data_IF_046154213086
#
_entry.id   IF_046154213086
#
_cell.length_a   1.000
_cell.length_b   1.000
_cell.length_c   1.000
_cell.angle_alpha   90.00
_cell.angle_beta   90.00
_cell.angle_gamma   90.00
#
_symmetry.space_group_name_H-M   'P 1'
#
loop_
_entity.id
_entity.type
_entity.pdbx_description
1 polymer ?
#
# COMPACT_ATOMS: atom_id res chain seq x y z
N UNK A 1 -39.22 -13.85 -37.99
CA UNK A 1 -39.65 -13.71 -36.95
C UNK A 1 -38.88 -13.91 -35.53
N UNK A 2 -38.84 -15.49 -35.02
CA UNK A 2 -38.04 -15.26 -34.24
C UNK A 2 -36.58 -15.07 -33.70
N UNK A 3 -35.86 -14.97 -35.19
CA UNK A 3 -34.61 -14.57 -35.00
C UNK A 3 -34.29 -13.33 -35.05
N UNK A 4 -34.89 -12.55 -35.08
CA UNK A 4 -35.25 -10.95 -35.02
C UNK A 4 -35.17 -10.54 -33.92
N UNK A 5 -37.04 -11.21 -32.98
CA UNK A 5 -36.75 -10.63 -31.59
C UNK A 5 -35.54 -11.57 -30.54
N UNK A 6 -34.88 -12.53 -31.07
CA UNK A 6 -33.78 -12.61 -30.21
C UNK A 6 -32.42 -12.02 -30.50
N UNK A 7 -32.08 -11.16 -31.60
CA UNK A 7 -31.31 -10.49 -31.92
C UNK A 7 -31.95 -9.21 -31.17
N UNK A 8 -33.06 -8.88 -30.87
CA UNK A 8 -33.27 -7.78 -30.64
C UNK A 8 -33.43 -7.62 -28.53
N UNK A 9 -33.76 -8.82 -28.13
CA UNK A 9 -33.34 -9.32 -27.10
C UNK A 9 -31.81 -8.98 -26.34
N UNK A 10 -31.09 -9.70 -27.42
CA UNK A 10 -29.53 -9.65 -26.85
C UNK A 10 -29.30 -8.48 -26.88
N UNK A 11 -29.57 -7.01 -27.91
CA UNK A 11 -29.39 -6.39 -28.09
C UNK A 11 -29.79 -5.11 -27.12
N UNK A 12 -30.65 -5.27 -26.28
CA UNK A 12 -31.73 -4.35 -25.50
C UNK A 12 -31.77 -4.75 -23.82
N UNK A 13 -31.49 -6.17 -23.55
CA UNK A 13 -31.33 -6.64 -22.90
C UNK A 13 -30.69 -5.85 -21.41
N UNK A 14 -31.70 -5.25 -20.16
CA UNK A 14 -30.88 -4.91 -19.20
C UNK A 14 -31.28 -5.68 -18.15
N UNK A 15 -31.58 -6.82 -17.91
CA UNK A 15 -31.73 -7.69 -17.00
C UNK A 15 -31.50 -9.58 -17.34
N UNK A 16 -30.73 -10.15 -16.70
CA UNK A 16 -30.50 -11.35 -17.27
C UNK A 16 -31.51 -12.32 -17.26
N UNK A 17 -32.78 -12.03 -16.34
CA UNK A 17 -33.92 -12.71 -16.11
C UNK A 17 -34.64 -12.51 -17.73
N UNK A 18 -34.33 -11.75 -18.10
CA UNK A 18 -35.22 -11.44 -19.66
C UNK A 18 -34.72 -12.40 -20.67
N UNK A 19 -33.51 -13.13 -20.33
CA UNK A 19 -33.06 -14.07 -21.58
C UNK A 19 -33.59 -15.53 -20.74
N UNK A 20 -34.34 -15.35 -20.41
CA UNK A 20 -35.36 -16.65 -19.46
C UNK A 20 -36.02 -16.98 -20.39
N UNK A 21 -36.65 -15.90 -21.61
CA UNK A 21 -37.22 -16.69 -22.75
C UNK A 21 -36.90 -17.06 -24.37
N UNK A 22 -35.40 -17.38 -23.65
CA UNK A 22 -34.65 -18.27 -24.65
C UNK A 22 -34.69 -19.78 -24.21
N UNK A 23 -35.39 -20.12 -24.35
CA UNK A 23 -35.64 -21.64 -23.78
C UNK A 23 -34.86 -22.87 -24.97
N UNK A 24 -34.52 -22.84 -26.09
CA UNK A 24 -33.59 -23.90 -26.79
C UNK A 24 -32.03 -24.39 -26.06
N UNK A 25 -32.06 -25.79 -26.45
CA UNK A 25 -31.01 -25.93 -26.19
C UNK A 25 -29.92 -25.32 -26.44
N UNK A 26 -29.18 -25.00 -27.38
CA UNK A 26 -28.14 -24.18 -27.95
C UNK A 26 -28.24 -22.30 -27.08
N UNK A 27 -29.63 -21.87 -26.77
CA UNK A 27 -30.14 -20.85 -26.25
C UNK A 27 -29.35 -20.82 -24.67
N UNK A 28 -29.43 -22.25 -24.17
CA UNK A 28 -28.88 -22.32 -22.57
C UNK A 28 -27.46 -21.96 -22.61
N UNK A 29 -26.45 -23.06 -23.45
CA UNK A 29 -25.52 -22.45 -23.49
C UNK A 29 -24.94 -20.92 -23.95
N UNK A 30 -25.60 -20.42 -24.98
CA UNK A 30 -25.27 -19.25 -24.94
C UNK A 30 -25.75 -18.18 -23.50
N UNK A 31 -26.49 -18.55 -22.74
CA UNK A 31 -27.12 -17.66 -21.76
C UNK A 31 -26.11 -18.19 -20.90
N UNK A 32 -25.49 -19.01 -20.36
CA UNK A 32 -24.46 -19.78 -19.34
C UNK A 32 -23.40 -18.75 -19.77
N UNK A 33 -22.87 -18.49 -20.91
CA UNK A 33 -21.81 -18.09 -21.57
C UNK A 33 -21.70 -16.48 -21.32
N UNK A 34 -23.31 -15.83 -21.34
CA UNK A 34 -23.23 -14.56 -21.00
C UNK A 34 -23.28 -14.19 -19.89
N UNK A 35 -23.88 -15.38 -18.41
CA UNK A 35 -24.07 -14.99 -17.45
C UNK A 35 -22.91 -14.84 -17.38
N UNK A 36 -21.46 -15.97 -17.19
CA UNK A 36 -20.03 -16.08 -17.43
C UNK A 36 -19.52 -14.67 -17.48
N UNK A 37 -20.09 -14.10 -18.89
CA UNK A 37 -19.18 -12.89 -19.15
C UNK A 37 -19.43 -11.60 -17.90
N UNK A 38 -20.99 -11.55 -18.07
CA UNK A 38 -21.35 -10.06 -16.58
C UNK A 38 -20.97 -10.53 -15.42
N UNK A 39 -20.66 -12.13 -15.22
CA UNK A 39 -19.70 -12.29 -13.94
C UNK A 39 -18.17 -11.67 -14.19
N UNK A 40 -17.62 -11.80 -14.66
CA UNK A 40 -16.22 -11.46 -15.00
C UNK A 40 -16.39 -10.11 -15.17
N UNK A 41 -17.16 -9.71 -15.46
CA UNK A 41 -17.57 -7.85 -15.85
C UNK A 41 -17.63 -7.80 -14.55
N UNK A 42 -18.66 -7.81 -14.12
CA UNK A 42 -18.89 -7.10 -12.41
C UNK A 42 -17.88 -7.50 -11.60
N UNK A 43 -17.38 -8.77 -11.80
CA UNK A 43 -15.57 -8.82 -11.14
C UNK A 43 -14.73 -7.91 -11.52
N UNK A 44 -14.36 -7.67 -12.65
CA UNK A 44 -13.31 -6.02 -12.91
C UNK A 44 -13.80 -4.90 -12.73
N UNK A 45 -15.23 -5.11 -12.45
CA UNK A 45 -15.93 -3.79 -11.93
C UNK A 45 -15.20 -3.32 -10.92
N UNK A 46 -16.33 -3.93 -10.28
CA UNK A 46 -15.53 -4.07 -8.53
C UNK A 46 -13.80 -4.19 -8.18
N UNK A 47 -13.18 -5.08 -8.59
CA UNK A 47 -11.61 -4.89 -8.86
C UNK A 47 -10.88 -2.99 -9.04
N UNK A 48 -11.64 -2.58 -10.32
CA UNK A 48 -11.61 -1.13 -10.78
C UNK A 48 -11.76 -0.23 -9.11
N UNK A 49 -12.78 -0.56 -8.81
CA UNK A 49 -13.88 0.57 -7.54
C UNK A 49 -12.97 0.47 -6.17
N UNK A 50 -12.68 -0.74 -6.17
CA UNK A 50 -11.25 -0.85 -5.44
C UNK A 50 -10.42 -0.55 -5.04
N UNK A 51 -9.61 -0.73 -6.88
CA UNK A 51 -8.52 -0.10 -7.01
C UNK A 51 -8.33 1.57 -6.61
N UNK A 52 -9.21 2.24 -7.17
CA UNK A 52 -9.77 3.95 -6.87
C UNK A 52 -10.01 4.02 -5.37
N UNK A 53 -10.42 3.64 -4.82
CA UNK A 53 -10.45 3.62 -3.17
C UNK A 53 -9.50 3.66 -2.42
N UNK A 54 -8.47 2.37 -3.08
CA UNK A 54 -7.48 2.60 -2.05
C UNK A 54 -6.51 3.57 -2.86
N UNK A 55 -6.40 3.96 -3.77
CA UNK A 55 -5.61 5.24 -4.29
C UNK A 55 -5.71 6.44 -3.58
N UNK A 56 -7.25 6.59 -3.37
CA UNK A 56 -7.94 7.50 -2.91
C UNK A 56 -7.61 7.55 -1.23
N UNK A 57 -7.74 6.57 -0.68
CA UNK A 57 -7.23 6.61 0.89
C UNK A 57 -5.56 6.93 1.09
N UNK A 58 -4.90 5.87 0.38
CA UNK A 58 -3.62 6.74 0.18
C UNK A 58 -3.09 7.94 -0.25
N UNK A 59 -4.07 8.75 -0.74
CA UNK A 59 -3.58 10.16 -0.93
C UNK A 59 -3.85 10.96 0.03
N UNK A 60 -5.57 10.50 0.65
CA UNK A 60 -5.71 11.19 1.69
C UNK A 60 -4.80 10.98 2.86
N UNK A 61 -4.30 9.95 3.38
CA UNK A 61 -3.26 9.18 4.35
C UNK A 61 -2.20 10.30 4.04
N UNK A 62 -1.71 10.44 3.10
CA UNK A 62 -0.17 11.00 3.09
C UNK A 62 -0.54 11.97 2.71
N UNK A 63 -1.74 13.07 2.04
CA UNK A 63 -1.79 14.29 2.64
C UNK A 63 -2.11 15.15 4.19
N UNK A 64 -2.42 13.97 4.52
CA UNK A 64 -2.65 14.23 6.49
C UNK A 64 -1.29 14.35 7.14
N UNK A 65 -0.50 12.98 6.65
CA UNK A 65 0.91 13.06 7.04
C UNK A 65 1.70 14.08 7.09
N UNK A 66 1.29 14.97 5.46
CA UNK A 66 2.78 15.69 5.13
C UNK A 66 2.11 16.85 5.93
N UNK A 67 0.49 17.17 5.65
CA UNK A 67 0.12 18.62 6.78
C UNK A 67 0.93 18.39 8.32
N UNK A 68 0.85 17.95 8.96
CA UNK A 68 1.15 17.96 9.90
C UNK A 68 2.44 18.98 10.89
N UNK A 69 4.01 18.02 9.92
CA UNK A 69 5.14 18.88 10.33
C UNK A 69 5.30 19.94 9.10
N UNK A 70 4.40 20.49 8.08
CA UNK A 70 4.01 21.55 7.00
C UNK A 70 3.54 22.42 8.40
N UNK A 71 2.58 22.07 9.32
CA UNK A 71 1.90 23.36 9.77
C UNK A 71 3.22 23.30 11.14
N UNK A 72 3.82 22.61 11.35
CA UNK A 72 4.78 22.69 12.57
C UNK A 72 5.90 23.63 12.11
N UNK A 73 6.42 23.57 10.78
CA UNK A 73 7.18 24.61 10.19
C UNK A 73 6.40 25.98 9.99
N UNK A 74 5.20 26.27 9.77
CA UNK A 74 5.06 27.08 9.29
C UNK A 74 4.96 27.91 10.71
N UNK A 75 4.65 27.20 12.17
CA UNK A 75 4.00 28.02 13.46
C UNK A 75 5.64 28.27 13.91
N UNK A 76 6.79 27.66 13.68
CA UNK A 76 8.22 28.11 13.54
C UNK A 76 8.43 29.40 12.89
N UNK A 77 8.41 29.59 11.91
CA UNK A 77 8.60 30.58 11.05
C UNK A 77 7.55 31.84 12.09
N UNK A 78 6.52 31.49 12.08
CA UNK A 78 5.76 32.79 12.84
C UNK A 78 6.50 33.38 14.34
N UNK A 79 6.53 32.46 15.30
CA UNK A 79 6.83 32.59 16.14
C UNK A 79 8.43 32.83 16.23
N UNK A 80 9.38 33.15 15.14
CA UNK A 80 10.72 33.42 14.97
C UNK A 80 11.67 32.30 15.47
N UNK A 81 10.96 31.23 15.82
CA UNK A 81 11.83 30.12 16.15
C UNK A 81 13.17 29.89 15.82
N UNK A 82 14.26 29.88 16.99
CA UNK A 82 15.83 30.15 16.19
C UNK A 82 16.00 28.74 16.62
N UNK A 83 15.14 27.55 17.10
CA UNK A 83 16.03 26.41 17.08
C UNK A 83 16.30 25.82 15.66
N UNK A 84 17.06 25.85 15.02
CA UNK A 84 17.60 25.00 13.80
C UNK A 84 17.34 23.34 13.99
N UNK A 85 17.83 22.57 15.08
CA UNK A 85 17.38 21.18 15.10
C UNK A 85 15.90 21.25 15.22
N UNK A 86 15.09 21.40 15.69
CA UNK A 86 13.98 21.00 15.46
C UNK A 86 12.86 22.05 13.66
N UNK A 87 13.84 22.71 12.93
CA UNK A 87 13.18 22.92 11.52
C UNK A 87 13.60 21.44 10.90
N UNK A 88 15.60 21.15 10.99
CA UNK A 88 15.73 20.13 10.80
C UNK A 88 15.17 18.64 10.79
N UNK A 89 14.67 18.21 12.18
CA UNK A 89 13.56 17.54 12.52
C UNK A 89 12.37 17.37 11.59
N UNK A 90 11.80 18.97 11.33
CA UNK A 90 10.71 18.42 10.08
C UNK A 90 10.92 18.18 9.23
N UNK A 91 11.86 18.48 8.41
CA UNK A 91 11.91 18.65 6.97
C UNK A 91 12.77 17.03 7.15
N UNK A 92 13.54 16.24 7.98
CA UNK A 92 13.72 14.72 7.93
C UNK A 92 12.55 13.64 7.86
N UNK A 93 11.40 14.66 8.68
CA UNK A 93 10.22 13.42 8.87
C UNK A 93 9.52 14.09 7.49
N UNK A 94 9.38 15.02 6.70
CA UNK A 94 8.98 14.88 5.44
C UNK A 94 9.74 14.26 4.34
N UNK A 95 10.74 14.42 4.41
CA UNK A 95 12.04 13.74 3.10
C UNK A 95 11.27 12.35 4.07
N UNK A 96 11.44 11.49 5.08
CA UNK A 96 10.96 10.30 5.36
C UNK A 96 9.14 9.80 4.49
N UNK A 97 8.33 10.84 4.61
CA UNK A 97 6.96 10.53 4.61
C UNK A 97 7.34 10.32 2.57
N UNK A 98 7.84 11.26 2.51
CA UNK A 98 8.12 11.24 0.78
C UNK A 98 8.78 9.75 0.27
N UNK A 99 10.05 9.55 1.04
CA UNK A 99 10.67 8.05 0.48
C UNK A 99 9.89 7.03 0.81
N UNK A 100 8.51 6.93 1.92
CA UNK A 100 7.95 5.94 2.16
C UNK A 100 6.89 5.65 0.85
N UNK A 101 6.05 6.94 0.66
CA UNK A 101 5.41 6.84 -0.10
C UNK A 101 6.14 6.13 -1.77
N UNK A 102 7.32 6.93 -2.63
CA UNK A 102 8.01 6.10 -3.31
C UNK A 102 7.87 4.62 -3.15
N UNK A 103 8.16 4.33 -2.20
CA UNK A 103 8.64 3.08 -1.71
C UNK A 103 7.52 2.07 -1.98
N UNK A 104 6.07 3.02 -1.53
CA UNK A 104 5.03 2.25 -2.11
C UNK A 104 4.89 2.11 -3.14
N UNK A 105 4.65 3.16 -4.04
CA UNK A 105 4.41 3.26 -5.43
C UNK A 105 5.13 2.17 -6.05
N UNK A 106 6.46 2.00 -6.09
CA UNK A 106 7.09 1.00 -6.15
C UNK A 106 6.88 -0.04 -6.03
N UNK A 107 6.10 -0.35 -5.04
CA UNK A 107 6.18 -2.39 -4.26
C UNK A 107 4.53 -2.34 -5.31
N UNK A 108 3.65 -1.02 -5.12
CA UNK A 108 2.45 -1.59 -5.63
C UNK A 108 2.58 -2.03 -7.73
N UNK A 109 3.86 -1.36 -8.52
CA UNK A 109 4.07 -1.19 -9.81
C UNK A 109 5.10 -2.79 -10.04
N UNK A 110 5.46 -3.26 -9.11
CA UNK A 110 6.23 -4.42 -9.86
C UNK A 110 5.62 -5.70 -9.34
N UNK A 111 5.52 -6.48 -10.39
CA UNK A 111 5.13 -8.03 -10.70
C UNK A 111 6.71 -8.30 -10.85
N UNK A 112 7.43 -8.01 -10.90
CA UNK A 112 8.68 -8.58 -12.40
C UNK A 112 9.95 -8.42 -11.92
N UNK A 113 10.64 -7.62 -11.05
CA UNK A 113 12.10 -6.93 -10.51
C UNK A 113 12.49 -7.77 -9.05
N UNK A 114 11.80 -8.80 -8.61
CA UNK A 114 12.18 -8.99 -7.12
C UNK A 114 13.66 -9.99 -7.39
N UNK A 115 15.06 -9.40 -6.39
CA UNK A 115 16.06 -10.30 -6.70
C UNK A 115 16.19 -11.16 -5.06
N UNK A 116 15.67 -12.29 -5.48
CA UNK A 116 16.03 -13.07 -4.35
C UNK A 116 17.17 -13.77 -4.08
N UNK A 117 17.89 -13.42 -2.87
CA UNK A 117 19.37 -13.95 -2.64
C UNK A 117 18.83 -14.51 -0.67
N UNK A 118 20.37 -15.25 -0.36
CA UNK A 118 20.05 -15.34 0.70
C UNK A 118 20.40 -14.73 1.55
N UNK A 119 19.96 -13.76 2.68
CA UNK A 119 20.31 -12.54 3.69
C UNK A 119 19.90 -13.41 4.94
N UNK A 120 21.03 -12.22 5.32
CA UNK A 120 21.50 -12.42 6.87
C UNK A 120 20.42 -11.67 7.48
N UNK A 121 19.15 -12.06 8.44
CA UNK A 121 18.12 -10.93 8.87
C UNK A 121 19.19 -10.14 9.83
N UNK A 122 20.21 -10.83 10.69
CA UNK A 122 20.84 -9.95 11.78
C UNK A 122 21.39 -9.13 11.25
N UNK A 123 22.51 -8.89 10.15
CA UNK A 123 23.00 -7.80 9.72
C UNK A 123 21.81 -6.77 8.74
N UNK A 124 21.38 -7.21 8.80
CA UNK A 124 19.54 -6.04 8.07
C UNK A 124 19.24 -5.28 9.46
N UNK A 125 19.00 -6.41 10.33
CA UNK A 125 18.44 -5.24 11.70
C UNK A 125 19.43 -4.63 12.56
N UNK A 126 20.84 -5.20 12.38
CA UNK A 126 22.43 -4.02 12.89
C UNK A 126 21.86 -3.20 12.39
N UNK A 127 21.94 -3.39 10.83
CA UNK A 127 22.43 -2.13 9.93
C UNK A 127 21.33 -1.13 10.42
N UNK A 128 19.91 -1.29 10.81
CA UNK A 128 19.12 -0.67 10.80
C UNK A 128 18.62 0.14 11.77
N UNK A 129 19.19 -0.64 13.26
CA UNK A 129 19.28 0.02 14.62
C UNK A 129 20.60 0.49 14.93
N UNK A 130 21.51 0.77 13.98
CA UNK A 130 22.47 1.66 13.73
C UNK A 130 22.40 2.76 13.35
N UNK A 131 21.74 2.91 11.76
CA UNK A 131 20.98 4.25 11.67
C UNK A 131 20.10 4.56 12.45
N UNK A 132 18.95 4.32 13.12
CA UNK A 132 18.67 5.00 14.41
C UNK A 132 18.78 5.08 15.40
N UNK A 133 20.47 4.99 15.93
CA UNK A 133 20.93 4.92 16.74
C UNK A 133 20.46 6.33 18.08
N UNK A 134 20.73 7.27 16.90
CA UNK A 134 20.04 8.75 17.75
C UNK A 134 18.40 8.27 18.55
N UNK A 135 17.78 8.15 17.70
CA UNK A 135 16.62 7.84 18.11
C UNK A 135 16.44 7.26 19.45
N UNK A 136 17.13 6.07 19.33
CA UNK A 136 17.12 4.97 20.33
C UNK A 136 17.85 5.77 21.60
N UNK A 137 18.95 6.23 21.81
CA UNK A 137 19.43 7.17 23.03
C UNK A 137 19.08 8.43 23.32
N UNK A 138 18.25 9.13 22.33
CA UNK A 138 16.99 10.48 22.78
C UNK A 138 15.78 9.20 23.81
N UNK A 139 15.56 8.98 23.21
CA UNK A 139 14.39 7.94 24.65
C UNK A 139 14.88 6.81 25.33
N UNK A 140 16.51 6.74 25.52
CA UNK A 140 16.90 6.12 26.25
C UNK A 140 16.64 4.27 26.43
N UNK A 141 16.34 3.82 25.45
CA UNK A 141 15.91 2.61 24.70
C UNK A 141 16.86 1.32 24.64
N UNK A 142 16.72 0.41 25.32
CA UNK A 142 17.35 -0.61 24.63
C UNK A 142 17.11 -1.97 23.86
N UNK A 143 17.94 -2.14 23.24
CA UNK A 143 17.69 -2.43 21.95
C UNK A 143 18.61 -3.79 22.32
N UNK A 144 18.29 -5.36 22.15
CA UNK A 144 19.11 -6.52 22.19
C UNK A 144 18.23 -7.31 20.82
N UNK A 145 19.56 -7.66 19.90
CA UNK A 145 19.19 -8.39 18.95
C UNK A 145 19.75 -9.86 19.10
N UNK A 146 18.54 -10.73 19.23
CA UNK A 146 19.22 -12.08 19.35
C UNK A 146 18.91 -13.68 18.39
N UNK A 147 19.50 -14.52 18.31
CA UNK A 147 19.64 -15.12 17.12
C UNK A 147 20.82 -14.63 16.09
N UNK A 148 20.21 -15.57 15.11
CA UNK A 148 20.59 -15.15 13.34
C UNK A 148 20.24 -16.08 12.90
N UNK A 149 19.31 -15.55 11.73
CA UNK A 149 18.63 -16.86 10.57
C UNK A 149 19.30 -15.93 9.38
N UNK A 150 18.66 -16.85 8.24
CA UNK A 150 19.31 -16.67 6.73
C UNK A 150 18.28 -17.04 6.07
N UNK A 151 17.64 -16.10 5.24
CA UNK A 151 16.40 -16.37 4.50
C UNK A 151 16.68 -16.10 2.62
N UNK A 152 16.04 -16.91 2.28
CA UNK A 152 16.11 -16.40 0.59
C UNK A 152 14.94 -15.53 0.55
N UNK A 153 15.78 -13.99 0.16
CA UNK A 153 14.36 -13.35 0.15
C UNK A 153 14.94 -12.12 -0.71
N UNK A 154 14.17 -11.08 -0.79
CA UNK A 154 14.71 -9.42 -1.76
C UNK A 154 15.50 -9.00 -0.16
N UNK A 155 16.66 -8.11 -0.27
CA UNK A 155 17.30 -7.42 0.67
C UNK A 155 16.25 -6.35 0.87
N UNK A 156 15.91 -5.72 -0.41
CA UNK A 156 15.88 -4.73 -0.08
C UNK A 156 14.45 -4.02 0.11
N UNK A 157 12.96 -5.13 0.23
CA UNK A 157 12.22 -5.20 0.55
C UNK A 157 12.40 -5.86 2.07
N UNK A 158 12.80 -6.48 2.49
CA UNK A 158 12.58 -7.20 3.81
C UNK A 158 13.40 -5.84 4.97
N UNK A 159 14.58 -5.06 3.83
CA UNK A 159 15.01 -4.07 5.20
C UNK A 159 14.09 -2.92 5.26
N UNK A 160 13.16 -2.85 4.24
CA UNK A 160 11.96 -2.09 4.31
C UNK A 160 11.22 -2.62 5.47
N UNK A 161 10.63 -3.45 5.44
CA UNK A 161 9.46 -3.98 5.90
C UNK A 161 10.02 -4.01 7.35
N UNK A 162 11.63 -4.23 8.00
CA UNK A 162 11.77 -4.69 9.21
C UNK A 162 12.07 -3.20 9.59
N UNK A 163 12.58 -1.49 8.66
CA UNK A 163 12.96 -0.68 9.28
C UNK A 163 11.35 0.19 9.60
N UNK A 164 9.93 -0.37 9.23
CA UNK A 164 9.04 0.09 9.61
C UNK A 164 8.73 -0.52 10.95
N UNK A 165 8.46 -1.96 11.21
CA UNK A 165 8.59 -2.82 12.59
C UNK A 165 9.32 -1.57 13.59
N UNK A 166 10.69 -1.66 13.37
CA UNK A 166 11.91 -1.13 14.13
C UNK A 166 11.47 0.26 14.81
N UNK A 167 10.82 1.00 13.24
CA UNK A 167 10.41 2.70 13.53
C UNK A 167 9.45 3.23 14.39
N UNK A 168 8.33 1.96 13.92
CA UNK A 168 6.91 2.16 15.11
C UNK A 168 7.37 1.40 16.44
N UNK A 169 8.14 0.51 16.73
CA UNK A 169 8.90 0.45 18.28
C UNK A 169 9.22 1.18 18.98
N UNK A 170 10.52 1.75 18.02
CA UNK A 170 10.61 3.42 18.93
C UNK A 170 9.97 3.87 19.41
N UNK A 171 9.24 4.72 18.03
CA UNK A 171 7.90 5.30 18.13
C UNK A 171 7.07 5.48 19.38
N UNK A 172 6.52 4.34 19.91
CA UNK A 172 6.02 3.53 20.96
C UNK A 172 6.69 3.69 21.87
N UNK A 173 7.43 3.00 21.96
CA UNK A 173 8.18 2.49 23.05
C UNK A 173 8.49 3.80 23.84
N UNK A 174 7.90 4.02 25.73
CA UNK A 174 8.02 3.94 26.66
C UNK A 174 9.96 4.65 26.92
N UNK A 175 9.85 5.97 27.48
CA UNK A 175 11.48 6.58 28.01
C UNK A 175 11.69 5.34 29.09
N UNK A 176 12.65 4.71 28.65
CA UNK A 176 13.38 3.88 29.52
C UNK A 176 13.90 2.16 29.30
N UNK A 177 12.71 2.06 28.21
CA UNK A 177 12.63 0.42 27.71
C UNK A 177 13.58 0.17 27.28
#
# INVERSE_FOLDING_TARGET
YQFREKIKILQEFIYVTELDTLSLPSDKAYRSLILKLKEAEAAQLLQQIKQQKNIESLIKMWSHQMKLPLSALSLMVQTQSTDVKEYQQQVLRLEKYLNNLLIYLKFKQHHDDFRFQIVSVREIISSIVKESRYLCIAKELSVTIQGNCQLKTDKKWLRFALMQLIDNAIKYSTKGG
#
